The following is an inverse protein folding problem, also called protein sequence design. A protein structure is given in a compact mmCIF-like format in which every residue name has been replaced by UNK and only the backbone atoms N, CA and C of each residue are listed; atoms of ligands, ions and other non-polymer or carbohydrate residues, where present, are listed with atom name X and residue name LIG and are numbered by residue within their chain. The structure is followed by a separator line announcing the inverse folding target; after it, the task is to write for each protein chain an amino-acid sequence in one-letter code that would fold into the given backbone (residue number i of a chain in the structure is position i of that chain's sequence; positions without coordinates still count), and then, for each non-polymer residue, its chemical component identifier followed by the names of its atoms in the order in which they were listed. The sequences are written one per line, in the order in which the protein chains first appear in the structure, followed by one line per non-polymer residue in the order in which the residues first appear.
data_IF_318983239692
#
_entry.id   IF_318983239692
#
_cell.length_a   1.000
_cell.length_b   1.000
_cell.length_c   1.000
_cell.angle_alpha   90.00
_cell.angle_beta   90.00
_cell.angle_gamma   90.00
#
_symmetry.space_group_name_H-M   'P 1'
#
loop_
_entity.id
_entity.type
_entity.pdbx_description
1 polymer ?
#
# COMPACT_ATOMS: atom_id res chain seq x y z
N UNK A 1 5.37 22.10 -10.58
CA UNK A 1 6.89 21.74 -9.72
C UNK A 1 7.53 20.68 -9.92
N UNK A 2 8.68 20.79 -10.38
CA UNK A 2 9.04 19.46 -10.69
C UNK A 2 9.48 19.01 -9.49
N UNK A 3 8.81 17.75 -8.68
CA UNK A 3 9.50 17.61 -7.15
C UNK A 3 10.16 16.36 -7.62
N UNK A 4 11.48 16.80 -6.33
CA UNK A 4 12.91 16.76 -6.61
C UNK A 4 12.85 14.89 -6.10
N UNK A 5 14.16 14.36 -6.83
CA UNK A 5 14.21 12.81 -6.27
C UNK A 5 14.10 12.97 -4.40
N UNK A 6 14.83 13.99 -4.15
CA UNK A 6 14.82 14.04 -2.51
C UNK A 6 13.28 13.97 -1.91
N UNK A 7 12.71 15.15 -2.18
CA UNK A 7 11.22 15.66 -1.60
C UNK A 7 10.82 14.22 -2.02
N UNK A 8 10.72 13.24 -2.87
CA UNK A 8 9.88 11.87 -3.02
C UNK A 8 10.39 11.25 -1.74
N UNK A 9 11.65 10.90 -1.47
CA UNK A 9 12.22 9.82 -0.85
C UNK A 9 11.91 10.50 0.92
N UNK A 10 11.79 11.70 0.67
CA UNK A 10 11.96 12.18 2.10
C UNK A 10 10.97 12.50 2.71
N UNK A 11 9.47 12.83 2.03
CA UNK A 11 8.18 13.06 2.47
C UNK A 11 7.01 11.85 1.53
N UNK A 12 6.88 12.03 0.27
CA UNK A 12 5.90 11.63 -0.44
C UNK A 12 5.95 9.53 -0.23
N UNK A 13 7.17 9.40 -0.58
CA UNK A 13 7.06 7.97 -0.40
C UNK A 13 6.79 7.33 1.27
N UNK A 14 7.05 8.14 2.10
CA UNK A 14 6.87 7.66 3.81
C UNK A 14 5.16 7.92 3.89
N UNK A 15 4.50 9.19 3.40
CA UNK A 15 3.25 9.59 2.95
C UNK A 15 2.53 8.30 2.62
N UNK A 16 2.81 7.56 1.47
CA UNK A 16 2.35 6.82 0.59
C UNK A 16 2.50 5.28 1.43
N UNK A 17 3.63 5.01 2.12
CA UNK A 17 3.91 3.53 3.35
C UNK A 17 2.74 3.90 4.60
N UNK A 18 2.24 5.23 4.97
CA UNK A 18 1.81 5.59 6.06
C UNK A 18 0.31 5.39 5.70
N UNK A 19 0.35 5.89 4.26
CA UNK A 19 -1.23 5.49 3.59
C UNK A 19 -1.69 4.12 3.70
N UNK A 20 -0.60 3.14 3.00
CA UNK A 20 -0.94 1.60 3.24
C UNK A 20 -0.96 1.18 4.61
N UNK A 21 -0.55 2.20 5.36
CA UNK A 21 -0.86 1.40 6.88
C UNK A 21 -1.57 2.22 8.09
N UNK A 22 -2.51 2.55 7.10
CA UNK A 22 -3.55 3.51 7.69
C UNK A 22 -4.57 2.82 8.67
N UNK A 23 -4.97 1.69 8.23
CA UNK A 23 -5.95 0.68 8.58
C UNK A 23 -5.08 0.12 9.98
N UNK A 24 -4.13 -0.13 9.90
CA UNK A 24 -3.28 -1.05 11.00
C UNK A 24 -3.09 -0.11 12.21
N UNK A 25 -2.60 1.46 11.86
CA UNK A 25 -2.36 2.39 12.83
C UNK A 25 -3.36 2.88 13.45
N UNK A 26 -5.22 2.46 12.88
CA UNK A 26 -5.89 2.79 13.45
C UNK A 26 -6.32 1.53 14.28
N UNK A 27 -6.07 0.32 14.06
CA UNK A 27 -6.28 -0.86 14.77
C UNK A 27 -5.79 -0.62 15.69
N UNK A 28 -4.56 -0.56 15.75
CA UNK A 28 -3.47 -0.25 17.13
C UNK A 28 -4.10 0.85 17.99
N UNK A 29 -4.46 2.05 17.86
CA UNK A 29 -5.25 3.13 18.93
C UNK A 29 -6.26 2.60 19.58
N UNK A 30 -6.91 1.90 18.65
CA UNK A 30 -8.15 1.04 19.29
C UNK A 30 -7.90 0.12 20.22
N UNK A 31 -6.64 -0.43 20.62
CA UNK A 31 -6.50 -1.35 21.26
C UNK A 31 -5.41 -0.71 22.60
N UNK A 32 -4.87 0.79 22.39
CA UNK A 32 -4.37 0.98 23.71
C UNK A 32 -5.43 1.39 24.73
N UNK A 33 -5.58 1.77 25.49
CA UNK A 33 -6.05 2.41 26.79
C UNK A 33 -6.91 3.70 26.73
N UNK A 34 -7.42 4.04 25.57
CA UNK A 34 -8.11 5.30 25.12
C UNK A 34 -9.89 4.89 25.86
N UNK A 35 -10.23 6.15 26.18
CA UNK A 35 -11.68 5.87 26.76
C UNK A 35 -12.79 5.25 25.95
N UNK A 36 -13.78 4.98 26.62
CA UNK A 36 -14.66 4.21 25.99
C UNK A 36 -15.73 5.31 24.74
N UNK A 37 -15.96 6.40 25.23
CA UNK A 37 -16.27 7.51 24.10
C UNK A 37 -15.01 7.80 23.09
N UNK A 38 -13.87 7.58 23.26
CA UNK A 38 -13.08 8.06 22.21
C UNK A 38 -13.10 6.76 21.04
N UNK A 39 -13.01 5.47 21.77
CA UNK A 39 -13.43 4.69 20.46
C UNK A 39 -14.15 4.51 19.80
N UNK A 40 -15.71 4.94 20.71
CA UNK A 40 -17.02 4.69 20.21
C UNK A 40 -17.06 5.97 19.28
N UNK A 41 -16.68 7.18 19.36
CA UNK A 41 -16.92 7.82 18.43
C UNK A 41 -15.62 8.70 17.31
N UNK A 42 -14.40 7.86 17.49
CA UNK A 42 -13.70 8.39 16.53
C UNK A 42 -12.68 7.53 15.38
N UNK A 43 -12.75 5.86 16.14
CA UNK A 43 -12.47 4.79 15.83
C UNK A 43 -13.24 3.57 15.26
N UNK A 44 -14.67 3.67 15.87
CA UNK A 44 -15.32 3.05 15.38
C UNK A 44 -16.35 3.26 14.40
N UNK A 45 -16.46 4.34 13.81
CA UNK A 45 -17.05 5.02 13.00
C UNK A 45 -16.78 4.79 11.99
N UNK A 46 -17.83 3.78 11.24
CA UNK A 46 -17.45 3.64 9.78
C UNK A 46 -16.81 4.87 8.77
N UNK A 47 -17.54 6.21 9.26
CA UNK A 47 -16.91 7.07 8.32
C UNK A 47 -15.48 7.15 8.69
N UNK A 48 -14.34 6.47 9.80
CA UNK A 48 -13.05 6.65 9.57
C UNK A 48 -12.76 5.79 9.32
N UNK A 49 -12.81 4.27 9.68
CA UNK A 49 -12.65 2.85 9.27
C UNK A 49 -12.36 3.00 7.46
N UNK A 50 -13.67 3.02 6.98
CA UNK A 50 -13.70 2.32 5.50
C UNK A 50 -12.87 3.26 4.87
N UNK A 51 -13.04 4.53 4.94
CA UNK A 51 -11.97 5.57 3.68
C UNK A 51 -10.59 4.85 4.62
N UNK A 52 -10.14 4.76 5.76
CA UNK A 52 -8.45 4.44 5.91
C UNK A 52 -8.45 2.99 5.27
N UNK A 53 -9.54 2.07 5.24
CA UNK A 53 -9.26 0.70 4.60
C UNK A 53 -8.98 1.08 2.88
N UNK A 54 -10.00 1.92 2.46
CA UNK A 54 -10.19 2.25 1.18
C UNK A 54 -8.65 2.63 0.46
N UNK A 55 -7.86 3.55 1.41
CA UNK A 55 -6.86 4.25 1.06
C UNK A 55 -5.64 3.73 1.07
N UNK A 56 -5.79 2.13 2.00
CA UNK A 56 -4.94 1.36 2.68
C UNK A 56 -4.73 1.06 1.15
N UNK A 57 -6.01 -0.12 0.46
CA UNK A 57 -6.17 -0.57 -1.06
C UNK A 57 -5.26 0.59 -2.19
N UNK A 58 -5.79 1.19 -2.41
CA UNK A 58 -5.51 2.50 -3.23
C UNK A 58 -4.01 2.47 -3.44
N UNK A 59 -3.21 3.10 -2.37
CA UNK A 59 -2.04 3.45 -1.86
C UNK A 59 -1.33 2.09 -2.07
N UNK A 60 -2.00 0.99 -1.83
CA UNK A 60 -0.76 -0.64 -1.73
C UNK A 60 -1.06 -0.94 -3.22
N UNK A 61 -2.04 -0.72 -4.29
CA UNK A 61 -1.91 -0.82 -5.58
C UNK A 61 -0.41 -0.11 -6.21
N UNK A 62 -0.98 1.12 -5.51
CA UNK A 62 0.07 2.88 -5.90
C UNK A 62 1.85 2.02 -5.95
N UNK A 63 2.14 1.69 -4.71
CA UNK A 63 3.45 1.36 -4.59
C UNK A 63 4.01 0.36 -4.80
N UNK A 64 2.93 -0.95 -5.42
CA UNK A 64 2.94 -1.98 -6.44
C UNK A 64 3.14 -1.74 -7.62
N UNK A 65 2.72 -0.81 -8.24
CA UNK A 65 2.71 0.25 -9.69
C UNK A 65 4.38 0.79 -9.33
N UNK A 66 4.83 1.43 -8.64
CA UNK A 66 5.89 1.59 -8.47
C UNK A 66 6.82 1.37 -8.31
N UNK A 67 6.82 -0.16 -7.66
CA UNK A 67 7.59 -0.98 -8.18
C UNK A 67 7.52 -1.97 -9.14
N UNK A 68 6.93 -1.47 -10.36
CA UNK A 68 7.02 -2.23 -11.16
C UNK A 68 6.04 -3.33 -11.24
N UNK A 69 5.25 -3.72 -10.22
CA UNK A 69 4.27 -4.91 -10.36
C UNK A 69 2.73 -4.48 -10.66
N UNK A 70 2.39 -4.89 -11.79
CA UNK A 70 1.04 -4.74 -12.34
C UNK A 70 0.18 -6.29 -11.86
N UNK A 71 -1.13 -6.12 -12.40
CA UNK A 71 -2.14 -7.64 -12.26
C UNK A 71 -2.68 -7.26 -14.05
N UNK A 72 -2.60 -8.51 -14.25
CA UNK A 72 -3.34 -9.15 -15.46
C UNK A 72 -4.93 -9.72 -14.92
N UNK A 73 -5.61 -9.01 -15.33
CA UNK A 73 -7.26 -9.70 -14.63
C UNK A 73 -7.21 -11.01 -15.21
N UNK A 74 -6.97 -11.05 -16.78
CA UNK A 74 -7.19 -12.80 -17.59
C UNK A 74 -7.01 -13.59 -16.75
N UNK A 75 -5.68 -13.77 -16.47
CA UNK A 75 -4.98 -14.98 -16.21
C UNK A 75 -5.25 -14.97 -14.09
N UNK A 76 -5.50 -13.78 -13.70
CA UNK A 76 -5.95 -13.65 -12.12
C UNK A 76 -4.27 -13.12 -11.58
N UNK A 77 -3.32 -12.98 -11.91
CA UNK A 77 -2.15 -13.27 -11.82
C UNK A 77 -1.09 -12.11 -11.72
N UNK A 78 -0.02 -11.81 -11.00
CA UNK A 78 0.87 -10.96 -10.86
C UNK A 78 1.71 -10.50 -11.92
N UNK A 79 1.61 -9.23 -12.82
CA UNK A 79 2.64 -9.43 -14.12
C UNK A 79 3.08 -7.87 -13.83
N UNK A 80 4.39 -7.89 -14.78
CA UNK A 80 5.36 -6.65 -14.92
C UNK A 80 4.39 -5.54 -15.42
N UNK A 81 4.69 -4.82 -14.93
CA UNK A 81 3.68 -3.30 -15.08
C UNK A 81 4.23 -2.87 -16.90
N UNK A 82 4.74 -2.87 -17.51
CA UNK A 82 5.54 -2.41 -18.75
C UNK A 82 4.64 -3.21 -19.48
N UNK A 83 4.32 -5.04 -19.11
CA UNK A 83 3.51 -5.68 -20.18
C UNK A 83 2.08 -5.54 -20.53
N UNK A 84 1.34 -4.63 -19.18
CA UNK A 84 0.25 -3.85 -19.36
C UNK A 84 0.07 -2.52 -20.25
N UNK A 85 0.06 -2.60 -21.55
CA UNK A 85 -0.52 -1.62 -22.53
C UNK A 85 -1.87 -0.45 -21.79
N UNK A 86 -0.83 0.89 -21.53
CA UNK A 86 -1.51 2.34 -21.43
C UNK A 86 -1.62 2.50 -19.62
N UNK A 87 -0.68 1.39 -18.95
CA UNK A 87 -0.78 1.88 -17.20
C UNK A 87 0.35 2.65 -17.01
N UNK A 88 1.55 2.87 -17.52
CA UNK A 88 2.49 3.82 -16.92
C UNK A 88 2.23 5.06 -17.54
N UNK A 89 2.06 6.06 -17.04
CA UNK A 89 1.15 7.10 -17.47
C UNK A 89 2.24 7.76 -17.36
N UNK A 90 3.13 9.25 -18.27
CA UNK A 90 4.03 10.30 -18.41
C UNK A 90 4.20 10.44 -16.83
N UNK A 91 3.32 10.69 -15.74
CA UNK A 91 3.29 11.80 -14.85
C UNK A 91 3.40 10.34 -13.78
N UNK A 92 3.16 9.23 -13.60
CA UNK A 92 3.34 8.04 -13.01
C UNK A 92 4.68 7.66 -12.20
N UNK A 93 4.66 8.28 -10.64
CA UNK A 93 6.40 8.04 -10.13
C UNK A 93 6.70 6.09 -10.34
N UNK A 94 8.22 5.63 -10.94
CA UNK A 94 7.99 4.65 -11.02
C UNK A 94 9.50 4.57 -9.98
N UNK A 95 9.97 3.42 -9.75
CA UNK A 95 11.44 3.12 -9.42
C UNK A 95 12.57 3.35 -9.88
N UNK A 96 12.38 3.30 -11.43
CA UNK A 96 12.89 3.72 -12.77
C UNK A 96 13.05 5.03 -12.60
N UNK A 97 12.07 5.88 -12.48
CA UNK A 97 12.16 7.24 -12.49
C UNK A 97 12.91 8.01 -11.69
N UNK A 98 13.17 7.41 -10.71
CA UNK A 98 13.66 7.72 -9.07
C UNK A 98 15.20 6.91 -9.39
N UNK A 99 15.64 6.02 -9.91
CA UNK A 99 16.98 5.40 -10.17
C UNK A 99 16.41 5.00 -11.50
N UNK A 100 16.75 5.29 -12.34
CA UNK A 100 17.38 4.82 -13.70
C UNK A 100 17.83 3.52 -13.63
N UNK A 101 18.77 2.85 -13.20
CA UNK A 101 19.60 2.27 -13.45
C UNK A 101 19.09 1.22 -12.51
N UNK A 102 18.25 1.18 -11.91
CA UNK A 102 17.39 0.07 -10.69
C UNK A 102 16.58 -0.92 -11.38
N UNK A 103 16.78 -2.13 -11.74
CA UNK A 103 15.78 -2.71 -11.91
C UNK A 103 14.59 -2.88 -11.30
N UNK A 104 12.77 -3.01 -11.93
CA UNK A 104 12.41 -3.12 -11.19
C UNK A 104 12.23 -4.59 -10.32
N UNK A 105 11.21 -4.61 -9.71
CA UNK A 105 10.67 -5.84 -8.52
C UNK A 105 10.54 -7.06 -9.41
N UNK A 106 11.23 -8.41 -9.36
CA UNK A 106 10.88 -9.46 -9.58
C UNK A 106 9.79 -9.79 -9.13
N UNK A 107 9.12 -10.29 -10.38
CA UNK A 107 8.41 -11.29 -9.84
C UNK A 107 8.64 -12.24 -8.96
N UNK A 108 9.84 -12.75 -9.37
CA UNK A 108 10.63 -14.69 -8.60
C UNK A 108 11.11 -13.85 -7.17
N UNK A 109 10.54 -12.76 -6.61
CA UNK A 109 11.50 -12.21 -5.20
C UNK A 109 10.81 -13.46 -4.45
N UNK A 110 10.88 -13.53 -3.52
CA UNK A 110 10.46 -14.58 -2.37
C UNK A 110 9.99 -13.99 -1.61
N UNK A 111 9.66 -12.79 -1.40
CA UNK A 111 8.29 -11.67 -0.75
C UNK A 111 7.08 -12.25 -1.62
N UNK A 112 7.26 -11.58 -3.53
CA UNK A 112 6.07 -11.95 -4.20
C UNK A 112 5.66 -13.35 -4.09
N UNK A 113 6.54 -14.53 -3.98
CA UNK A 113 6.14 -15.62 -4.40
C UNK A 113 5.27 -15.71 -2.98
N UNK A 114 5.87 -15.44 -1.79
CA UNK A 114 5.23 -16.09 -0.56
C UNK A 114 4.02 -15.76 -0.45
N UNK A 115 3.60 -14.54 -1.28
CA UNK A 115 2.10 -13.76 -0.79
C UNK A 115 1.62 -13.34 -2.04
N UNK A 116 1.99 -13.89 -3.16
CA UNK A 116 1.46 -14.17 -4.53
C UNK A 116 -0.39 -14.00 -3.83
N UNK A 117 -0.87 -14.81 -3.55
CA UNK A 117 -2.70 -14.93 -3.37
C UNK A 117 -3.17 -13.47 -2.88
N UNK A 118 -2.42 -13.10 -1.83
CA UNK A 118 -2.79 -11.87 -0.97
C UNK A 118 -2.71 -10.67 -1.82
N UNK A 119 -1.63 -10.35 -2.76
CA UNK A 119 -1.20 -9.43 -3.24
C UNK A 119 -2.00 -9.49 -5.00
N UNK A 120 -2.57 -10.73 -5.19
CA UNK A 120 -3.58 -10.40 -6.20
C UNK A 120 -5.01 -9.98 -5.77
N UNK A 121 -5.15 -10.51 -4.73
CA UNK A 121 -6.56 -10.00 -3.84
C UNK A 121 -6.78 -8.82 -3.37
N UNK A 122 -5.33 -7.77 -3.14
CA UNK A 122 -5.57 -6.05 -2.91
C UNK A 122 -5.70 -5.53 -4.45
N UNK A 123 -5.02 -6.33 -5.24
CA UNK A 123 -4.82 -5.66 -6.78
C UNK A 123 -6.12 -5.59 -7.33
N UNK A 124 -6.58 -6.79 -7.06
CA UNK A 124 -7.94 -7.27 -7.63
C UNK A 124 -8.79 -6.37 -7.11
N UNK A 125 -9.19 -5.92 -5.62
CA UNK A 125 -10.11 -4.88 -5.35
C UNK A 125 -9.67 -3.44 -5.52
N UNK A 126 -8.41 -3.22 -5.56
CA UNK A 126 -8.09 -1.37 -5.40
C UNK A 126 -8.49 -1.35 -7.35
N UNK A 127 -9.06 -2.40 -8.50
CA UNK A 127 -9.32 -2.04 -9.65
C UNK A 127 -11.06 -1.87 -9.41
N UNK A 128 -11.52 -2.57 -8.64
CA UNK A 128 -12.90 -2.33 -8.47
C UNK A 128 -13.48 -1.50 -7.53
N UNK A 129 -12.90 -0.82 -6.33
CA UNK A 129 -12.92 -0.12 -5.48
C UNK A 129 -12.69 1.68 -6.24
N UNK A 130 -11.78 1.45 -6.97
CA UNK A 130 -11.83 2.94 -8.23
C UNK A 130 -12.33 2.64 -9.17
N UNK A 131 -13.06 1.80 -9.51
CA UNK A 131 -14.35 1.78 -10.42
C UNK A 131 -15.79 2.19 -9.74
N UNK A 132 -15.87 1.54 -8.76
CA UNK A 132 -17.38 1.98 -7.76
C UNK A 132 -16.65 2.30 -6.17
N UNK A 133 -16.92 3.84 -5.89
CA UNK A 133 -17.69 4.46 -4.95
C UNK A 133 -18.51 3.20 -4.29
N UNK A 134 -18.15 2.15 -3.68
CA UNK A 134 -19.22 1.13 -2.95
C UNK A 134 -19.58 1.57 -1.74
N UNK A 135 -21.02 2.38 -1.58
CA UNK A 135 -21.99 2.33 -0.54
C UNK A 135 -21.68 0.93 0.45
N UNK A 136 -21.17 -0.33 0.47
CA UNK A 136 -20.66 -1.34 1.30
C UNK A 136 -19.72 -1.17 2.07
N UNK A 137 -20.35 -0.98 3.44
CA UNK A 137 -19.18 -1.29 4.48
C UNK A 137 -18.31 -2.92 4.43
N UNK A 138 -17.24 -2.46 4.00
CA UNK A 138 -16.45 -3.90 4.63
C UNK A 138 -16.67 -4.40 6.01
N UNK A 139 -16.28 -5.80 6.05
CA UNK A 139 -16.44 -6.90 7.22
C UNK A 139 -14.78 -7.01 7.92
N UNK A 140 -14.58 -7.21 9.15
CA UNK A 140 -13.43 -7.43 10.01
C UNK A 140 -12.55 -8.59 9.41
N UNK A 141 -13.28 -9.53 8.57
CA UNK A 141 -12.49 -10.25 7.54
C UNK A 141 -11.96 -9.98 6.41
N UNK A 142 -12.59 -9.10 5.76
CA UNK A 142 -11.72 -8.10 4.95
C UNK A 142 -10.85 -7.24 5.09
N UNK A 143 -10.64 -6.95 6.08
CA UNK A 143 -9.69 -6.01 6.98
C UNK A 143 -8.69 -6.92 7.25
N UNK A 144 -8.59 -8.03 7.88
CA UNK A 144 -7.95 -8.99 8.39
C UNK A 144 -6.81 -9.75 7.28
N UNK A 145 -7.95 -10.11 5.99
CA UNK A 145 -7.29 -10.72 4.91
C UNK A 145 -6.16 -10.03 3.87
N UNK A 146 -6.55 -8.58 4.24
CA UNK A 146 -5.37 -7.39 3.45
C UNK A 146 -4.45 -7.56 4.07
N UNK A 147 -4.20 -7.64 5.31
CA UNK A 147 -2.86 -7.40 6.24
C UNK A 147 -1.71 -8.15 6.06
N UNK A 148 -1.46 -9.04 5.28
CA UNK A 148 -0.59 -10.29 4.91
C UNK A 148 0.28 -9.21 3.67
N UNK A 149 -0.89 -8.95 2.60
CA UNK A 149 -0.41 -7.78 1.44
C UNK A 149 0.11 -6.72 2.08
N UNK A 150 -0.54 -6.11 2.73
CA UNK A 150 0.20 -4.66 3.35
C UNK A 150 1.75 -4.59 4.03
N UNK A 151 1.80 -5.96 4.39
CA UNK A 151 3.69 -6.04 5.22
C UNK A 151 4.03 -6.39 3.98
N UNK A 152 3.74 -7.42 3.20
CA UNK A 152 4.39 -7.72 2.03
C UNK A 152 5.45 -6.14 0.96
N UNK A 153 3.86 -5.39 1.08
CA UNK A 153 4.52 -4.39 -0.03
C UNK A 153 5.44 -3.80 1.05
N UNK A 154 4.89 -3.31 1.88
CA UNK A 154 5.83 -2.54 3.10
C UNK A 154 7.29 -2.89 3.00
N UNK A 155 7.58 -4.16 3.08
CA UNK A 155 8.66 -5.08 3.02
C UNK A 155 9.59 -5.11 1.93
N UNK A 156 8.55 -5.20 0.85
CA UNK A 156 9.41 -4.70 -0.68
C UNK A 156 9.79 -3.43 -0.48
N UNK A 157 9.38 -2.08 -0.24
CA UNK A 157 9.39 -0.73 -0.34
C UNK A 157 11.05 -0.97 0.41
N UNK A 158 11.04 -0.95 1.52
CA UNK A 158 12.28 -1.45 2.51
C UNK A 158 13.22 -1.93 1.58
N UNK A 159 13.33 -3.24 0.81
CA UNK A 159 14.17 -3.95 -0.07
C UNK A 159 14.54 -3.25 -0.85
N UNK A 160 13.31 -2.89 -1.80
CA UNK A 160 14.12 -1.79 -2.98
C UNK A 160 14.07 -0.09 -3.03
N UNK A 161 13.89 0.24 -1.83
CA UNK A 161 14.17 1.46 -1.41
C UNK A 161 14.82 2.00 -0.28
N UNK A 162 15.67 1.03 -0.09
CA UNK A 162 16.40 1.64 1.48
C UNK A 162 16.60 2.56 1.92
N UNK A 163 16.71 3.50 0.99
CA UNK A 163 16.59 4.80 1.39
C UNK A 163 16.25 6.11 1.00
N UNK A 164 14.51 5.28 1.30
CA UNK A 164 13.24 5.80 1.94
C UNK A 164 13.52 6.58 3.38
N UNK A 165 13.23 7.65 4.17
CA UNK A 165 12.99 8.02 5.19
C UNK A 165 12.04 7.50 5.99
N UNK A 166 12.79 6.90 7.11
CA UNK A 166 12.10 5.86 7.66
C UNK A 166 11.68 6.77 8.77
N UNK A 167 11.16 7.97 9.28
CA UNK A 167 11.35 8.87 10.64
C UNK A 167 10.02 9.16 10.19
N UNK A 168 8.75 8.78 10.93
CA UNK A 168 7.27 9.15 10.95
C UNK A 168 6.81 7.82 10.26
N UNK A 169 7.40 6.90 9.91
CA UNK A 169 6.72 5.48 9.66
C UNK A 169 6.35 4.65 10.61
N UNK A 170 5.13 5.00 10.57
CA UNK A 170 4.73 4.44 11.83
C UNK A 170 4.81 2.73 12.48
N UNK A 171 5.00 1.57 11.45
CA UNK A 171 5.00 0.23 11.81
C UNK A 171 6.98 0.29 11.96
N UNK A 172 7.42 1.31 11.71
CA UNK A 172 8.84 1.25 11.93
C UNK A 172 9.46 1.55 13.25
N UNK A 173 8.51 2.97 14.41
CA UNK A 173 8.46 3.50 15.11
C UNK A 173 7.56 2.10 16.39
N UNK A 174 7.19 1.43 15.44
CA UNK A 174 6.67 0.13 16.88
C UNK A 174 7.60 -1.32 16.92
N UNK A 175 8.15 -1.26 15.60
CA UNK A 175 9.03 -2.76 15.70
C UNK A 175 10.93 -1.85 16.05
N UNK A 176 11.09 -1.13 15.94
CA UNK A 176 12.38 -0.30 16.83
C UNK A 176 12.62 0.60 17.05
N UNK A 177 12.24 0.97 18.59
CA UNK A 177 13.96 1.69 19.14
C UNK A 177 13.36 0.64 20.21
#
# INVERSE_FOLDING_TARGET
MEETVDDYLEKHLPYRVNCLLAIDLIAHRRSLNISKELKSGCYQDSLVLEPAFEISIVFGRALLNFLGIGYNFKENTLTELEKIKNKIKPDDFTLQKLFPMRSFCSLNDEIIVKYNIELCTLMKIADKSVAHLTTKFSNDQEHLQLEPARKAIYQLILKYVPEINKKGIWWHEQVGT
#
